data_IF_027917563156
#
_entry.id   IF_027917563156
#
_cell.length_a   1.000
_cell.length_b   1.000
_cell.length_c   1.000
_cell.angle_alpha   90.00
_cell.angle_beta   90.00
_cell.angle_gamma   90.00
#
_symmetry.space_group_name_H-M   'P 1'
#
loop_
_entity.id
_entity.type
_entity.pdbx_description
1 polymer ?
#
# COMPACT_ATOMS: atom_id res chain seq x y z
N UNK A 1 48.66 -11.49 17.78
CA UNK A 1 48.85 -10.14 18.39
C UNK A 1 47.66 -9.75 17.89
N UNK A 2 46.87 -8.66 18.44
CA UNK A 2 45.36 -8.04 18.01
C UNK A 2 45.80 -6.85 17.99
N UNK A 3 45.02 -7.18 16.36
CA UNK A 3 45.29 -5.16 15.65
C UNK A 3 43.77 -5.11 16.17
N UNK A 4 44.11 -3.51 16.64
CA UNK A 4 43.05 -2.37 16.75
C UNK A 4 43.39 -1.48 15.95
N UNK A 5 41.81 -1.30 15.67
CA UNK A 5 41.16 -0.16 14.66
C UNK A 5 40.49 1.02 14.95
N UNK A 6 40.28 1.90 15.48
CA UNK A 6 39.55 2.71 15.45
C UNK A 6 37.99 2.86 14.46
N UNK A 7 37.32 2.43 15.78
CA UNK A 7 35.53 3.00 15.20
C UNK A 7 35.19 3.99 14.53
N UNK A 8 34.45 3.67 13.39
CA UNK A 8 33.84 4.81 12.27
C UNK A 8 35.03 4.36 10.92
N UNK A 9 34.06 5.09 9.83
CA UNK A 9 35.03 5.16 8.60
C UNK A 9 35.45 6.64 8.42
N UNK A 10 37.02 6.92 8.17
CA UNK A 10 37.71 8.19 8.34
C UNK A 10 37.40 8.18 6.32
N UNK A 11 36.56 9.22 6.07
CA UNK A 11 36.83 9.70 4.34
C UNK A 11 37.15 10.90 3.99
N UNK A 12 38.01 11.92 5.22
CA UNK A 12 38.89 12.68 5.38
C UNK A 12 40.20 13.16 4.55
N UNK A 13 40.54 12.02 4.85
CA UNK A 13 42.19 11.80 4.38
C UNK A 13 41.73 10.46 3.50
N UNK A 14 43.28 10.01 2.46
CA UNK A 14 43.49 8.99 1.18
C UNK A 14 43.38 7.62 2.04
N UNK A 15 43.07 7.01 1.35
CA UNK A 15 43.64 5.11 1.74
C UNK A 15 44.71 5.07 2.36
N UNK A 16 45.76 5.78 1.85
CA UNK A 16 47.01 5.30 2.45
C UNK A 16 46.99 6.31 3.59
N UNK A 17 46.64 7.21 4.26
CA UNK A 17 46.75 8.28 4.91
C UNK A 17 45.87 7.48 6.24
N UNK A 18 44.83 6.50 6.12
CA UNK A 18 43.86 6.18 6.77
C UNK A 18 44.52 4.99 7.74
N UNK A 19 45.85 4.71 7.37
CA UNK A 19 46.50 3.50 8.11
C UNK A 19 46.11 3.62 9.71
N UNK A 20 45.94 2.14 10.24
CA UNK A 20 45.07 1.84 11.23
C UNK A 20 43.51 2.50 11.91
N UNK A 21 43.45 2.36 10.36
CA UNK A 21 41.59 3.20 10.26
C UNK A 21 40.69 2.39 9.79
N UNK A 22 39.18 2.43 9.51
CA UNK A 22 38.19 2.14 8.32
C UNK A 22 37.91 3.22 7.45
N UNK A 23 38.49 3.08 6.77
CA UNK A 23 37.99 3.90 5.12
C UNK A 23 36.66 4.04 5.24
N UNK A 24 36.33 2.99 4.55
CA UNK A 24 34.88 2.45 3.74
C UNK A 24 34.27 1.09 4.45
N UNK A 25 33.13 1.08 4.06
CA UNK A 25 32.14 -0.25 4.53
C UNK A 25 31.02 0.14 4.11
N UNK A 26 30.24 -0.98 3.71
CA UNK A 26 28.54 -1.01 3.67
C UNK A 26 28.38 -2.09 4.71
N UNK A 27 26.74 -1.60 5.16
CA UNK A 27 25.97 -2.15 5.95
C UNK A 27 26.66 -3.33 7.26
N UNK A 28 27.09 -2.14 7.99
CA UNK A 28 28.32 -2.38 9.09
C UNK A 28 27.91 -1.25 10.07
N UNK A 29 28.09 -1.40 10.93
CA UNK A 29 27.92 -0.93 12.66
C UNK A 29 28.89 -0.84 13.36
N UNK A 30 29.50 -0.05 13.85
CA UNK A 30 30.53 0.13 15.24
C UNK A 30 29.82 -0.79 16.66
N UNK A 31 30.03 -1.73 17.40
CA UNK A 31 29.54 -1.56 18.52
C UNK A 31 30.69 -2.28 19.64
N UNK A 32 30.93 -1.53 20.44
CA UNK A 32 32.40 -1.92 21.29
C UNK A 32 32.99 -1.60 20.75
N UNK A 33 33.31 -0.50 19.87
CA UNK A 33 34.99 -0.06 19.23
C UNK A 33 35.00 -1.64 18.08
N UNK A 34 34.25 -2.18 17.90
CA UNK A 34 34.77 -3.51 16.62
C UNK A 34 33.37 -3.44 15.56
N UNK A 35 33.63 -3.60 14.38
CA UNK A 35 33.01 -3.45 13.21
C UNK A 35 31.96 -4.49 13.32
N UNK A 36 30.32 -4.79 13.54
CA UNK A 36 30.01 -5.64 13.76
C UNK A 36 28.77 -5.77 12.45
N UNK A 37 28.43 -6.47 11.46
CA UNK A 37 27.41 -6.62 10.61
C UNK A 37 25.86 -6.54 10.87
N UNK A 38 25.43 -4.94 10.45
CA UNK A 38 24.07 -4.80 10.20
C UNK A 38 22.87 -6.10 9.63
N UNK A 39 22.54 -6.35 10.48
CA UNK A 39 21.30 -7.13 9.79
C UNK A 39 20.53 -7.10 8.45
N UNK A 40 19.94 -8.14 8.48
CA UNK A 40 18.75 -7.62 6.99
C UNK A 40 17.85 -6.78 7.44
N UNK A 41 16.90 -6.16 6.26
CA UNK A 41 15.75 -5.12 6.80
C UNK A 41 14.52 -6.67 6.61
N UNK A 42 13.59 -6.39 8.09
CA UNK A 42 12.61 -7.08 8.40
C UNK A 42 11.30 -6.19 7.74
N UNK A 43 10.37 -6.87 6.93
CA UNK A 43 8.85 -5.79 7.26
C UNK A 43 8.26 -5.67 8.51
N UNK A 44 7.87 -4.05 8.49
CA UNK A 44 7.54 -4.19 9.90
C UNK A 44 5.86 -4.15 9.47
N UNK A 45 5.19 -5.12 10.03
CA UNK A 45 3.48 -5.24 9.52
C UNK A 45 3.47 -6.67 8.39
N UNK A 46 2.49 -6.81 8.73
CA UNK A 46 1.91 -8.12 8.35
C UNK A 46 1.50 -7.68 6.57
N UNK A 47 0.85 -6.75 6.38
CA UNK A 47 0.03 -5.85 5.64
C UNK A 47 0.74 -5.01 4.47
N UNK A 48 0.79 -5.37 3.40
CA UNK A 48 0.64 -4.49 2.49
C UNK A 48 0.23 -3.19 2.29
N UNK A 49 0.93 -2.02 2.06
CA UNK A 49 0.11 -0.68 2.06
C UNK A 49 -0.15 -0.21 0.66
N UNK A 50 -1.36 0.25 0.77
CA UNK A 50 -1.92 0.51 -0.87
C UNK A 50 -1.34 1.85 -1.19
N UNK A 51 -0.81 1.55 -2.71
CA UNK A 51 -0.08 3.27 -2.92
C UNK A 51 1.75 2.79 -2.50
N UNK A 52 2.09 3.94 -2.56
CA UNK A 52 3.78 4.78 -2.80
C UNK A 52 3.55 5.03 -1.20
N UNK A 53 4.65 5.00 -0.47
CA UNK A 53 4.38 6.03 0.62
C UNK A 53 5.65 7.35 0.10
N UNK A 54 5.40 7.94 0.52
CA UNK A 54 5.71 9.60 0.56
C UNK A 54 5.73 10.39 1.14
N UNK A 55 5.20 10.16 2.94
CA UNK A 55 5.48 11.05 4.10
C UNK A 55 5.20 10.15 4.99
N UNK A 56 6.07 10.18 5.89
CA UNK A 56 6.24 9.74 7.75
C UNK A 56 6.08 10.32 8.61
N UNK A 57 5.55 10.30 9.46
CA UNK A 57 5.49 11.28 11.02
C UNK A 57 4.69 10.44 12.23
N UNK A 58 6.11 10.47 13.23
CA UNK A 58 6.14 9.12 14.13
C UNK A 58 5.85 10.82 15.64
N UNK A 59 5.06 9.82 15.93
CA UNK A 59 5.09 10.70 17.95
C UNK A 59 4.55 9.90 18.74
N UNK A 60 4.33 10.19 19.93
CA UNK A 60 4.13 9.17 20.90
C UNK A 60 2.55 10.08 21.47
N UNK A 61 1.94 9.55 22.52
CA UNK A 61 1.19 9.87 23.04
C UNK A 61 1.01 9.79 24.57
N UNK A 62 0.64 10.58 25.42
CA UNK A 62 1.11 11.05 26.46
C UNK A 62 1.01 9.61 27.36
N UNK A 63 0.51 8.21 27.00
CA UNK A 63 0.71 7.13 28.02
C UNK A 63 2.45 6.63 27.47
N UNK A 64 3.10 6.94 26.51
CA UNK A 64 3.77 6.41 25.71
C UNK A 64 3.94 5.66 24.33
N UNK A 65 2.61 5.44 24.15
CA UNK A 65 2.46 4.46 22.84
C UNK A 65 3.07 5.12 21.64
N UNK A 66 4.01 4.55 20.52
CA UNK A 66 4.47 5.06 19.48
C UNK A 66 3.46 4.73 18.64
N UNK A 67 3.53 5.91 17.41
CA UNK A 67 2.27 5.69 16.19
C UNK A 67 3.12 6.19 15.35
N UNK A 68 2.61 5.95 14.23
CA UNK A 68 3.78 6.56 12.96
C UNK A 68 2.39 7.11 11.85
N UNK A 69 2.20 7.89 11.15
CA UNK A 69 1.32 7.77 10.32
C UNK A 69 2.48 7.55 8.67
N UNK A 70 1.87 7.23 7.84
CA UNK A 70 2.16 7.17 6.71
C UNK A 70 1.17 7.69 5.83
N UNK A 71 1.66 8.69 4.97
CA UNK A 71 0.92 9.17 3.64
C UNK A 71 1.59 8.64 2.53
N UNK A 72 0.60 7.51 2.10
CA UNK A 72 0.88 6.99 0.33
C UNK A 72 0.54 8.07 -0.63
N UNK A 73 0.62 7.94 -1.88
CA UNK A 73 -0.09 8.57 -2.63
C UNK A 73 -1.50 8.10 -3.17
N UNK A 74 -2.29 7.21 -2.34
CA UNK A 74 -3.69 6.42 -2.18
C UNK A 74 -4.47 6.86 -0.88
N UNK A 75 -3.28 6.33 0.13
CA UNK A 75 -4.32 6.16 1.49
C UNK A 75 -3.26 6.83 2.23
N UNK A 76 -4.34 7.48 3.90
CA UNK A 76 -3.60 7.55 4.70
C UNK A 76 -3.50 6.35 5.94
N UNK A 77 -2.29 5.97 6.41
CA UNK A 77 -2.73 4.86 7.27
C UNK A 77 -1.72 5.56 8.49
N UNK A 78 -2.23 5.39 10.14
CA UNK A 78 -1.41 5.07 10.80
C UNK A 78 -1.08 3.34 11.88
N UNK A 79 -0.02 3.39 11.64
CA UNK A 79 0.67 2.53 12.35
C UNK A 79 0.97 2.25 13.61
N UNK A 80 0.44 1.41 14.78
CA UNK A 80 0.68 1.35 16.02
C UNK A 80 0.76 -0.44 16.61
N UNK A 81 1.39 -0.89 17.40
CA UNK A 81 1.73 -2.38 17.80
C UNK A 81 1.65 -3.19 16.46
N UNK A 82 2.11 -2.83 15.38
CA UNK A 82 2.07 -4.21 14.40
C UNK A 82 1.69 -4.05 13.45
N UNK A 83 0.26 -3.51 13.42
CA UNK A 83 -0.83 -3.06 12.78
C UNK A 83 -0.79 -1.73 11.69
N UNK A 84 -1.33 -1.60 10.86
CA UNK A 84 -1.64 -0.61 9.76
C UNK A 84 -3.14 -0.04 9.74
N UNK A 85 -3.32 0.83 10.34
CA UNK A 85 -5.27 1.15 10.38
C UNK A 85 -5.20 2.46 9.49
N UNK A 86 -6.22 2.06 8.16
CA UNK A 86 -6.72 3.10 8.11
C UNK A 86 -7.48 4.03 8.26
N UNK A 87 -7.27 5.46 8.19
CA UNK A 87 -7.60 6.60 8.28
C UNK A 87 -8.25 7.48 7.77
N UNK A 88 -8.00 6.49 6.04
CA UNK A 88 -8.59 7.57 5.10
C UNK A 88 -9.64 8.04 5.40
N UNK A 89 -10.19 9.23 4.70
CA UNK A 89 -11.73 9.28 5.35
C UNK A 89 -12.75 9.26 3.88
N UNK A 90 -13.47 8.75 4.36
CA UNK A 90 -14.94 7.89 3.29
C UNK A 90 -15.30 9.46 3.14
N UNK A 91 -15.77 9.10 1.29
CA UNK A 91 -16.50 10.38 1.10
C UNK A 91 -17.83 10.10 0.94
N UNK A 92 -18.18 8.72 0.59
CA UNK A 92 -19.30 8.30 0.80
C UNK A 92 -19.62 6.43 0.36
N UNK A 93 -20.51 5.50 0.96
CA UNK A 93 -20.84 4.48 0.71
C UNK A 93 -22.19 4.81 0.11
N UNK A 94 -21.86 3.67 -1.13
CA UNK A 94 -22.79 3.25 -1.93
C UNK A 94 -23.60 2.18 -1.54
N UNK A 95 -24.74 1.47 -2.01
CA UNK A 95 -25.61 0.42 -1.86
C UNK A 95 -25.95 -0.44 -2.94
N UNK A 96 -25.45 -1.87 -3.18
CA UNK A 96 -25.85 -2.32 -4.06
C UNK A 96 -24.90 -2.06 -5.40
N UNK A 97 -23.69 -2.70 -5.90
CA UNK A 97 -23.34 -2.57 -7.34
C UNK A 97 -23.29 -4.10 -7.91
N UNK A 98 -23.10 -4.13 -9.30
CA UNK A 98 -23.07 -5.45 -9.70
C UNK A 98 -21.69 -5.65 -10.74
N UNK A 99 -20.93 -6.60 -10.84
CA UNK A 99 -19.70 -6.87 -11.15
C UNK A 99 -19.68 -7.79 -12.23
N UNK A 100 -19.39 -7.51 -13.63
CA UNK A 100 -19.35 -7.75 -14.89
C UNK A 100 -17.70 -7.66 -15.33
N UNK A 101 -17.81 -9.08 -15.55
CA UNK A 101 -16.37 -9.38 -16.38
C UNK A 101 -15.89 -10.13 -17.55
N UNK A 102 -15.29 -9.66 -18.48
CA UNK A 102 -15.39 -10.26 -19.52
C UNK A 102 -13.89 -11.34 -19.80
N UNK A 103 -14.29 -12.64 -20.46
CA UNK A 103 -13.11 -13.78 -20.77
C UNK A 103 -11.70 -12.89 -21.51
N UNK A 104 -10.78 -13.55 -20.93
CA UNK A 104 -9.32 -13.00 -21.73
C UNK A 104 -9.13 -11.65 -21.16
N UNK A 105 -10.16 -10.67 -20.43
CA UNK A 105 -9.92 -9.31 -19.67
C UNK A 105 -9.37 -8.86 -18.70
N UNK A 106 -8.27 -8.35 -17.94
CA UNK A 106 -8.59 -8.00 -16.53
C UNK A 106 -8.99 -6.61 -15.93
N UNK A 107 -10.25 -6.14 -17.05
CA UNK A 107 -11.55 -5.31 -16.73
C UNK A 107 -12.73 -5.80 -15.94
N UNK A 108 -12.83 -5.51 -14.64
CA UNK A 108 -13.94 -5.81 -14.29
C UNK A 108 -14.85 -4.17 -14.15
N UNK A 109 -16.31 -4.52 -14.51
CA UNK A 109 -16.97 -3.10 -15.17
C UNK A 109 -18.11 -3.30 -13.45
N UNK A 110 -18.29 -2.33 -12.92
CA UNK A 110 -19.27 -2.21 -11.93
C UNK A 110 -19.93 -1.54 -11.76
N UNK A 111 -21.45 -1.86 -12.24
CA UNK A 111 -22.50 -0.58 -11.98
C UNK A 111 -23.31 -0.50 -10.85
N UNK A 112 -23.43 0.35 -10.19
CA UNK A 112 -24.25 0.95 -8.99
C UNK A 112 -25.37 1.40 -9.30
N UNK A 113 -26.43 0.78 -8.73
CA UNK A 113 -27.97 1.18 -8.19
C UNK A 113 -27.97 2.86 -8.31
N UNK A 114 -26.94 3.24 -8.39
CA UNK A 114 -27.52 5.34 -8.18
C UNK A 114 -26.28 5.85 -9.01
N UNK A 115 -26.01 6.62 -9.11
CA UNK A 115 -24.84 7.44 -9.04
C UNK A 115 -23.85 7.56 -8.32
N UNK A 116 -22.64 7.36 -8.58
CA UNK A 116 -21.93 7.21 -7.87
C UNK A 116 -20.68 8.43 -7.51
N UNK A 117 -20.70 9.56 -8.20
CA UNK A 117 -20.03 10.06 -8.27
C UNK A 117 -18.56 10.08 -7.91
N UNK A 118 -17.94 8.96 -8.81
CA UNK A 118 -16.47 8.58 -8.81
C UNK A 118 -15.92 9.81 -10.06
N UNK A 119 -14.45 9.70 -9.33
CA UNK A 119 -13.55 10.16 -11.01
C UNK A 119 -12.78 8.90 -11.33
N UNK A 120 -11.73 8.94 -12.16
CA UNK A 120 -10.57 8.26 -12.33
C UNK A 120 -9.41 8.64 -10.92
N UNK A 121 -8.85 7.84 -11.02
CA UNK A 121 -7.93 7.60 -9.49
C UNK A 121 -8.63 7.55 -8.32
N UNK A 122 -10.11 7.51 -8.34
CA UNK A 122 -10.27 7.19 -6.83
C UNK A 122 -10.10 6.26 -6.76
N UNK A 123 -10.31 5.64 -5.09
CA UNK A 123 -9.77 4.60 -4.26
C UNK A 123 -11.66 3.56 -3.56
N UNK A 124 -11.20 2.64 -4.31
CA UNK A 124 -12.71 2.00 -3.55
C UNK A 124 -12.57 0.31 -2.88
N UNK A 125 -13.00 0.26 -1.63
CA UNK A 125 -13.51 -0.56 -1.27
C UNK A 125 -14.71 -1.69 -1.13
N UNK A 126 -14.57 -2.94 -1.62
CA UNK A 126 -15.66 -3.41 -1.33
C UNK A 126 -16.12 -4.02 -0.10
N UNK A 127 -17.51 -4.45 0.14
CA UNK A 127 -17.65 -4.38 1.30
C UNK A 127 -19.22 -6.11 1.06
N UNK A 128 -18.60 -7.16 1.48
CA UNK A 128 -19.79 -7.97 1.36
C UNK A 128 -19.61 -9.03 0.01
N UNK A 129 -19.05 -9.18 -0.49
CA UNK A 129 -19.31 -9.66 -2.03
C UNK A 129 -20.02 -10.85 -1.99
N UNK A 130 -20.41 -11.15 -3.25
CA UNK A 130 -21.27 -12.43 -2.77
C UNK A 130 -21.69 -12.34 -4.58
N UNK A 131 -21.93 -13.92 -5.02
CA UNK A 131 -22.09 -14.67 -6.36
C UNK A 131 -20.50 -14.62 -7.29
N UNK A 132 -19.84 -14.53 -7.05
CA UNK A 132 -18.92 -14.80 -7.64
C UNK A 132 -18.21 -16.50 -7.34
N UNK A 133 -18.56 -17.25 -8.61
CA UNK A 133 -18.45 -18.86 -8.56
C UNK A 133 -18.17 -19.04 -10.02
N UNK A 134 -17.20 -19.87 -10.32
CA UNK A 134 -16.54 -20.51 -11.21
C UNK A 134 -16.20 -19.63 -12.15
N UNK A 135 -15.52 -18.12 -11.55
CA UNK A 135 -14.84 -17.08 -11.98
C UNK A 135 -13.11 -17.48 -11.72
N UNK A 136 -12.19 -16.88 -11.99
CA UNK A 136 -11.02 -16.79 -11.30
C UNK A 136 -10.89 -15.15 -11.03
N UNK A 137 -11.98 -14.82 -10.71
CA UNK A 137 -12.01 -14.15 -9.59
C UNK A 137 -13.22 -14.48 -8.48
N UNK A 138 -12.53 -14.54 -7.33
CA UNK A 138 -13.77 -15.19 -6.10
C UNK A 138 -14.01 -14.05 -5.40
N UNK A 139 -14.85 -14.03 -4.56
CA UNK A 139 -15.26 -13.11 -3.38
C UNK A 139 -14.19 -11.90 -2.58
N UNK A 140 -13.36 -13.51 -2.46
CA UNK A 140 -12.15 -12.82 -1.74
C UNK A 140 -11.43 -12.19 -2.08
N UNK A 141 -11.52 -11.94 -3.44
CA UNK A 141 -10.46 -11.22 -4.32
C UNK A 141 -10.87 -10.10 -4.72
N UNK A 142 -11.69 -9.81 -4.26
CA UNK A 142 -12.63 -8.30 -3.97
C UNK A 142 -12.72 -7.41 -2.55
N UNK A 143 -13.24 -8.68 -1.70
CA UNK A 143 -13.61 -8.37 -0.41
C UNK A 143 -12.15 -7.61 0.48
N UNK A 144 -12.35 -6.70 1.20
CA UNK A 144 -11.34 -6.14 2.06
C UNK A 144 -9.66 -5.47 1.22
N UNK A 145 -10.04 -5.70 -0.35
CA UNK A 145 -9.14 -4.87 -1.05
C UNK A 145 -9.37 -3.90 -1.31
N UNK A 146 -8.49 -2.70 -1.81
CA UNK A 146 -8.46 -1.58 -3.02
C UNK A 146 -8.35 -1.23 -3.65
N UNK A 147 -9.20 -0.91 -4.71
CA UNK A 147 -8.89 -1.12 -6.07
C UNK A 147 -9.27 0.68 -6.90
N UNK A 148 -8.25 0.83 -7.86
CA UNK A 148 -7.72 2.33 -7.88
C UNK A 148 -9.27 2.28 -9.47
N UNK A 149 -10.56 3.26 -9.24
CA UNK A 149 -11.19 3.48 -10.46
C UNK A 149 -10.10 3.83 -11.58
N UNK A 150 -10.33 2.74 -12.80
CA UNK A 150 -9.56 3.07 -13.73
C UNK A 150 -10.36 4.02 -15.28
N UNK A 151 -11.50 3.73 -14.84
CA UNK A 151 -12.59 4.55 -15.85
C UNK A 151 -13.57 4.93 -15.28
N UNK A 152 -14.77 6.09 -15.58
CA UNK A 152 -15.90 6.98 -15.33
C UNK A 152 -16.82 6.53 -16.65
N UNK A 153 -17.28 5.03 -16.72
CA UNK A 153 -18.18 5.19 -18.47
C UNK A 153 -19.24 6.32 -18.03
N UNK A 154 -19.71 6.33 -16.97
CA UNK A 154 -21.14 6.91 -16.64
C UNK A 154 -21.18 7.27 -15.30
N UNK A 155 -22.66 7.81 -14.91
CA UNK A 155 -22.22 8.20 -13.65
C UNK A 155 -22.84 7.23 -12.74
N UNK A 156 -23.33 5.86 -12.98
CA UNK A 156 -23.85 4.71 -12.84
C UNK A 156 -22.40 3.38 -12.80
N UNK A 157 -21.50 3.97 -13.31
CA UNK A 157 -20.83 2.52 -14.36
C UNK A 157 -19.55 3.18 -13.96
N UNK A 158 -18.29 2.39 -13.19
CA UNK A 158 -17.13 2.34 -13.29
C UNK A 158 -16.13 1.36 -13.86
N UNK A 159 -14.57 1.30 -13.88
CA UNK A 159 -14.20 0.24 -13.87
C UNK A 159 -12.96 0.12 -13.40
N UNK A 160 -12.23 -1.25 -12.96
CA UNK A 160 -11.06 -1.76 -11.84
C UNK A 160 -10.30 -2.26 -12.67
N UNK A 161 -9.01 -2.26 -12.92
CA UNK A 161 -8.32 -3.08 -13.32
C UNK A 161 -8.12 -4.39 -12.23
N UNK A 162 -7.70 -5.65 -12.76
CA UNK A 162 -7.04 -6.59 -12.10
C UNK A 162 -5.90 -7.07 -12.33
N UNK A 163 -5.30 -7.55 -11.58
CA UNK A 163 -3.96 -8.28 -11.45
C UNK A 163 -3.68 -9.30 -12.45
N UNK A 164 -4.65 -10.27 -12.61
CA UNK A 164 -5.20 -11.01 -13.22
C UNK A 164 -5.92 -10.56 -14.29
N UNK A 165 -5.92 -11.73 -15.56
CA UNK A 165 -7.21 -12.35 -16.31
C UNK A 165 -8.26 -13.09 -16.01
N UNK A 166 -9.42 -12.74 -16.65
CA UNK A 166 -10.51 -13.80 -16.08
C UNK A 166 -10.35 -14.96 -17.42
N UNK A 167 -10.02 -15.97 -16.75
CA UNK A 167 -10.28 -17.02 -17.69
C UNK A 167 -11.08 -18.35 -17.32
N UNK A 168 -11.78 -18.07 -16.44
CA UNK A 168 -12.87 -19.39 -16.15
C UNK A 168 -14.64 -18.24 -16.89
N UNK A 169 -15.42 -18.57 -16.10
CA UNK A 169 -17.02 -18.47 -16.44
C UNK A 169 -16.98 -16.61 -16.42
N UNK A 170 -16.87 -15.95 -17.14
CA UNK A 170 -17.52 -14.31 -16.68
C UNK A 170 -18.52 -14.17 -15.88
N UNK A 171 -17.97 -13.38 -14.63
CA UNK A 171 -19.23 -12.57 -13.84
C UNK A 171 -20.10 -11.83 -14.54
N UNK A 172 -20.87 -11.91 -14.10
CA UNK A 172 -22.56 -11.50 -15.27
C UNK A 172 -23.65 -10.99 -13.69
N UNK A 173 -23.49 -11.68 -12.57
CA UNK A 173 -24.26 -11.12 -11.64
C UNK A 173 -23.97 -11.31 -10.33
N UNK A 174 -22.41 -11.48 -9.74
CA UNK A 174 -22.09 -10.78 -8.88
C UNK A 174 -22.38 -9.90 -8.56
N UNK A 175 -22.61 -9.25 -7.15
CA UNK A 175 -22.44 -7.68 -6.73
C UNK A 175 -22.23 -7.71 -5.08
N UNK A 176 -22.00 -6.76 -4.84
CA UNK A 176 -21.45 -5.81 -3.27
C UNK A 176 -22.50 -5.19 -3.04
N UNK A 177 -22.98 -5.27 -1.29
CA UNK A 177 -24.15 -4.77 -0.69
C UNK A 177 -23.62 -3.50 -0.41
N UNK A 178 -22.22 -2.97 -0.25
CA UNK A 178 -21.71 -1.79 0.09
C UNK A 178 -20.29 -1.96 -0.82
N UNK A 179 -19.93 -0.44 -1.11
CA UNK A 179 -18.84 -0.34 -1.69
C UNK A 179 -18.69 1.41 -0.92
N UNK A 180 -17.32 1.50 -0.50
CA UNK A 180 -16.36 2.47 0.33
C UNK A 180 -16.02 3.26 -0.78
N UNK A 181 -16.31 4.33 -0.76
CA UNK A 181 -15.82 5.58 -1.75
C UNK A 181 -14.78 6.41 -0.88
N UNK A 182 -13.40 6.81 -0.77
CA UNK A 182 -12.53 7.32 -0.45
C UNK A 182 -12.79 8.50 -0.70
N UNK A 183 -11.76 9.79 -0.20
CA UNK A 183 -11.55 10.59 -1.46
C UNK A 183 -10.32 10.30 -1.79
N UNK A 184 -10.05 11.25 -2.86
CA UNK A 184 -9.31 11.19 -4.26
C UNK A 184 -8.02 12.17 -3.01
N UNK A 185 -6.51 11.56 -2.68
CA UNK A 185 -5.48 12.46 -2.26
C UNK A 185 -5.02 13.35 -3.75
N UNK A 186 -5.77 13.43 -5.33
CA UNK A 186 -5.91 14.44 -6.11
C UNK A 186 -4.00 13.75 -6.85
N UNK A 187 -3.95 14.29 -7.99
CA UNK A 187 -2.83 13.98 -8.62
C UNK A 187 -2.13 14.88 -7.36
N UNK A 188 -0.62 14.13 -7.52
CA UNK A 188 0.37 15.20 -6.59
C UNK A 188 0.80 16.51 -7.04
N UNK A 189 0.32 17.48 -6.99
CA UNK A 189 0.42 18.86 -7.76
C UNK A 189 2.32 19.18 -7.35
N UNK A 190 3.14 18.83 -8.22
CA UNK A 190 4.37 18.77 -8.47
C UNK A 190 4.34 20.09 -7.97
N UNK A 191 5.17 20.21 -6.77
CA UNK A 191 5.97 21.18 -6.01
C UNK A 191 7.56 21.51 -6.72
#
# INVERSE_FOLDING_TARGET
QKLGFAPGFNKQVTETGAEGQWFDGDFVRFRYGSPEKIGGWAQLGESKLTGVARALHHWDDNAGIKYAAIGTNRILYVYSGGIYYDIHPIRVTLTGANFTSTSSSTTVTITCTGNHGLAEDDIVLFDSVTGLSGSTFTNATFEDEKFMVTSVPSGTTFTITMAAQETGTPVTTAGSTSILCYYSVGPAQQL
#
